data_IF_459469241696
#
_entry.id   IF_459469241696
#
_cell.length_a   1.000
_cell.length_b   1.000
_cell.length_c   1.000
_cell.angle_alpha   90.00
_cell.angle_beta   90.00
_cell.angle_gamma   90.00
#
_symmetry.space_group_name_H-M   'P 1'
#
loop_
_entity.id
_entity.type
_entity.pdbx_description
1 polymer ?
#
# COMPACT_ATOMS: atom_id res chain seq x y z
N UNK A 1 -52.46 10.06 -32.86
CA UNK A 1 -51.33 8.12 -33.72
C UNK A 1 -50.30 8.36 -32.65
N UNK A 2 -50.64 8.09 -31.52
CA UNK A 2 -49.62 7.47 -30.34
C UNK A 2 -49.38 6.49 -30.01
N UNK A 3 -48.56 5.63 -30.46
CA UNK A 3 -47.88 4.49 -29.89
C UNK A 3 -47.16 4.25 -29.09
N UNK A 4 -47.29 3.59 -27.97
CA UNK A 4 -46.49 4.13 -26.59
C UNK A 4 -45.30 3.01 -26.70
N UNK A 5 -44.27 2.71 -26.86
CA UNK A 5 -43.00 1.64 -26.76
C UNK A 5 -43.04 1.33 -25.26
N UNK A 6 -43.88 0.06 -24.93
CA UNK A 6 -43.45 0.05 -23.38
C UNK A 6 -42.28 -1.25 -23.22
N UNK A 7 -41.47 -0.78 -22.50
CA UNK A 7 -40.23 -1.35 -21.84
C UNK A 7 -41.10 -2.68 -21.12
N UNK A 8 -41.11 -3.97 -21.66
CA UNK A 8 -41.43 -5.29 -21.53
C UNK A 8 -40.25 -5.95 -20.48
N UNK A 9 -40.30 -5.53 -19.38
CA UNK A 9 -39.72 -6.70 -18.50
C UNK A 9 -39.84 -7.75 -18.20
N UNK A 10 -39.11 -8.85 -18.60
CA UNK A 10 -39.82 -10.31 -18.19
C UNK A 10 -40.10 -10.29 -16.78
N UNK A 11 -41.57 -10.93 -16.85
CA UNK A 11 -41.89 -11.03 -15.20
C UNK A 11 -41.56 -12.73 -14.53
N UNK A 12 -41.12 -13.31 -15.96
CA UNK A 12 -41.08 -15.04 -15.12
C UNK A 12 -39.61 -15.51 -15.51
N UNK A 13 -39.28 -15.67 -14.24
CA UNK A 13 -37.67 -16.48 -14.07
C UNK A 13 -37.40 -17.83 -14.69
N UNK A 14 -38.43 -18.23 -15.19
CA UNK A 14 -38.23 -19.60 -16.05
C UNK A 14 -36.92 -18.79 -17.76
N UNK A 15 -37.94 -17.39 -18.19
CA UNK A 15 -37.27 -16.70 -18.93
C UNK A 15 -36.13 -16.36 -18.88
N UNK A 16 -35.69 -15.60 -17.70
CA UNK A 16 -34.05 -15.33 -17.17
C UNK A 16 -33.09 -16.54 -17.15
N UNK A 17 -33.57 -17.34 -16.56
CA UNK A 17 -32.28 -18.63 -16.87
C UNK A 17 -32.05 -19.31 -18.00
N UNK A 18 -33.13 -19.29 -18.99
CA UNK A 18 -33.16 -19.42 -20.59
C UNK A 18 -31.84 -18.10 -20.93
N UNK A 19 -32.01 -17.01 -20.89
CA UNK A 19 -30.98 -15.64 -21.05
C UNK A 19 -29.61 -16.02 -20.45
N UNK A 20 -29.30 -16.57 -19.18
CA UNK A 20 -28.25 -16.81 -18.71
C UNK A 20 -27.57 -17.85 -19.32
N UNK A 21 -28.47 -19.01 -19.73
CA UNK A 21 -27.79 -20.29 -20.64
C UNK A 21 -26.97 -20.32 -21.65
N UNK A 22 -27.15 -19.29 -22.30
CA UNK A 22 -26.77 -18.91 -23.71
C UNK A 22 -25.61 -18.22 -23.72
N UNK A 23 -24.88 -17.57 -22.93
CA UNK A 23 -23.24 -16.89 -22.97
C UNK A 23 -22.40 -18.18 -23.39
N UNK A 24 -21.69 -18.40 -24.41
CA UNK A 24 -20.70 -19.02 -24.60
C UNK A 24 -19.57 -18.75 -23.88
N UNK A 25 -18.83 -19.72 -22.67
CA UNK A 25 -17.81 -19.91 -22.33
C UNK A 25 -16.58 -19.22 -23.39
N UNK A 26 -16.47 -18.14 -22.95
CA UNK A 26 -14.95 -17.77 -23.60
C UNK A 26 -13.69 -18.63 -23.46
N UNK A 27 -13.34 -19.54 -24.43
CA UNK A 27 -12.12 -20.38 -24.79
C UNK A 27 -11.06 -20.67 -24.13
N UNK A 28 -10.64 -20.96 -22.45
CA UNK A 28 -9.81 -20.92 -21.17
C UNK A 28 -8.26 -20.53 -21.85
N UNK A 29 -8.05 -20.16 -23.12
CA UNK A 29 -6.92 -20.07 -23.53
C UNK A 29 -7.07 -18.02 -23.71
N UNK A 30 -8.26 -17.61 -23.70
CA UNK A 30 -7.80 -16.15 -24.07
C UNK A 30 -7.95 -15.42 -22.49
N UNK A 31 -8.06 -15.98 -21.62
CA UNK A 31 -8.26 -15.08 -20.22
C UNK A 31 -6.75 -15.39 -19.68
N UNK A 32 -5.96 -15.53 -20.48
CA UNK A 32 -4.18 -16.11 -19.27
C UNK A 32 -3.58 -14.36 -20.03
N UNK A 33 -4.42 -13.20 -20.55
CA UNK A 33 -4.13 -11.94 -20.57
C UNK A 33 -5.06 -10.85 -19.71
N UNK A 34 -4.78 -11.68 -18.21
CA UNK A 34 -5.14 -10.75 -17.21
C UNK A 34 -4.50 -9.52 -16.65
N UNK A 35 -4.82 -8.18 -17.27
CA UNK A 35 -4.18 -7.20 -17.17
C UNK A 35 -3.45 -7.34 -15.81
N UNK A 36 -2.68 -7.56 -15.93
CA UNK A 36 -1.02 -7.49 -14.85
C UNK A 36 -1.70 -5.60 -15.05
N UNK A 37 -2.10 -4.75 -14.21
CA UNK A 37 -2.78 -3.51 -14.00
C UNK A 37 -0.90 -2.94 -13.92
N UNK A 38 -0.34 -2.72 -14.96
CA UNK A 38 1.34 -2.12 -14.76
C UNK A 38 1.02 -1.42 -13.74
N UNK A 39 1.25 -1.55 -12.58
CA UNK A 39 1.42 -0.24 -11.43
C UNK A 39 3.24 0.08 -11.74
N UNK A 40 3.12 0.61 -12.91
CA UNK A 40 4.14 1.05 -13.64
C UNK A 40 4.24 2.74 -13.01
N UNK A 41 5.35 2.36 -11.74
CA UNK A 41 5.45 3.86 -11.16
C UNK A 41 5.48 4.49 -12.17
N UNK A 42 5.09 6.33 -11.62
CA UNK A 42 5.46 7.16 -12.53
C UNK A 42 6.23 7.72 -11.99
N UNK A 43 7.46 8.49 -12.29
CA UNK A 43 7.99 9.66 -11.16
C UNK A 43 7.82 10.82 -10.94
N UNK A 44 7.82 10.82 -9.78
CA UNK A 44 7.43 12.25 -9.47
C UNK A 44 8.30 13.39 -9.33
N UNK A 45 7.76 14.57 -9.39
CA UNK A 45 8.90 15.95 -9.16
C UNK A 45 8.87 16.28 -7.73
N UNK A 46 9.80 15.79 -7.43
CA UNK A 46 9.89 15.50 -5.63
C UNK A 46 9.92 16.75 -5.12
N UNK A 47 10.41 17.84 -6.19
CA UNK A 47 10.65 19.60 -5.72
C UNK A 47 9.13 20.30 -5.72
N UNK A 48 8.61 19.95 -6.84
CA UNK A 48 7.48 20.45 -6.74
C UNK A 48 6.71 20.38 -5.65
N UNK A 49 6.46 19.00 -5.34
CA UNK A 49 5.39 18.13 -4.01
C UNK A 49 5.94 18.62 -2.93
N UNK A 50 7.07 19.03 -2.57
CA UNK A 50 7.59 19.68 -1.76
C UNK A 50 6.99 20.37 -1.44
N UNK A 51 7.50 21.77 -2.39
CA UNK A 51 6.87 23.22 -2.59
C UNK A 51 5.17 23.22 -2.04
N UNK A 52 4.67 22.66 -2.63
CA UNK A 52 3.51 22.50 -3.24
C UNK A 52 3.19 22.13 -1.20
N UNK A 53 3.00 20.93 -0.88
CA UNK A 53 2.86 20.34 0.68
C UNK A 53 3.79 21.37 1.57
N UNK A 54 4.91 22.42 1.53
CA UNK A 54 5.44 22.88 2.35
C UNK A 54 4.52 24.49 2.34
N UNK A 55 4.03 24.90 1.32
CA UNK A 55 3.49 25.94 1.48
C UNK A 55 1.54 25.40 2.50
N UNK A 56 1.44 24.72 2.18
CA UNK A 56 0.35 24.17 2.50
C UNK A 56 0.48 24.30 3.97
N UNK A 57 1.36 23.30 4.60
CA UNK A 57 1.55 22.92 5.94
C UNK A 57 2.12 24.16 6.98
N UNK A 58 2.99 25.29 5.90
CA UNK A 58 3.19 26.66 6.22
C UNK A 58 1.87 27.55 6.56
N UNK A 59 0.92 27.45 5.40
CA UNK A 59 -0.33 27.98 5.99
C UNK A 59 -1.03 27.68 7.29
N UNK A 60 -0.91 26.32 7.29
CA UNK A 60 -1.43 25.67 8.74
C UNK A 60 -0.61 26.45 9.52
N UNK A 61 0.77 26.37 9.82
CA UNK A 61 1.18 26.77 10.63
C UNK A 61 1.20 27.93 11.25
N UNK A 62 0.76 29.22 9.88
CA UNK A 62 0.50 30.47 10.31
C UNK A 62 -0.60 30.66 10.80
N UNK A 63 -1.80 29.60 10.55
CA UNK A 63 -2.95 30.15 11.23
C UNK A 63 -3.06 29.73 12.53
N UNK A 64 -2.11 28.42 13.12
CA UNK A 64 -2.01 27.67 13.95
C UNK A 64 -1.19 29.25 15.05
N UNK A 65 -0.28 29.70 14.65
CA UNK A 65 0.92 30.78 14.94
C UNK A 65 -0.22 31.72 15.31
N UNK A 66 -1.52 32.60 14.44
CA UNK A 66 -2.59 33.30 14.73
C UNK A 66 -3.22 32.84 16.01
N UNK A 67 -3.52 31.55 15.76
CA UNK A 67 -4.50 31.63 17.01
C UNK A 67 -3.84 31.41 18.17
N UNK A 68 -2.41 30.74 18.15
CA UNK A 68 -1.68 30.97 19.31
C UNK A 68 -1.38 32.30 19.70
N UNK A 69 -1.45 33.30 18.98
CA UNK A 69 -1.22 34.60 19.86
C UNK A 69 -2.14 35.29 20.10
N UNK A 70 -3.45 35.07 20.00
CA UNK A 70 -4.84 35.22 20.15
C UNK A 70 -5.00 35.24 21.75
N UNK A 71 -4.58 33.73 21.58
CA UNK A 71 -4.93 32.83 22.73
C UNK A 71 -3.91 33.45 24.01
N UNK A 72 -3.25 34.23 23.62
CA UNK A 72 -1.50 34.61 24.58
C UNK A 72 -2.38 35.58 26.29
N UNK A 73 -1.81 35.62 27.01
CA UNK A 73 -2.16 36.73 28.01
C UNK A 73 -1.33 37.53 28.33
N UNK A 74 -0.43 38.44 27.07
CA UNK A 74 0.10 39.52 27.17
C UNK A 74 -0.42 39.83 25.95
N UNK A 75 -0.51 41.46 26.05
CA UNK A 75 -0.81 42.03 24.76
C UNK A 75 0.28 42.29 23.79
N UNK A 76 0.38 40.95 23.11
CA UNK A 76 1.44 40.89 22.06
C UNK A 76 0.88 41.39 20.35
N UNK A 77 1.56 42.79 20.01
CA UNK A 77 0.87 43.15 19.40
C UNK A 77 1.20 42.31 17.76
N UNK A 78 -0.06 42.60 16.20
CA UNK A 78 0.49 42.24 15.33
C UNK A 78 1.84 41.19 15.02
N UNK A 79 2.97 41.87 14.97
CA UNK A 79 3.88 41.15 14.52
C UNK A 79 4.72 39.80 15.76
N UNK A 80 3.76 39.78 16.86
CA UNK A 80 3.65 38.42 17.78
C UNK A 80 3.77 36.93 16.68
N UNK A 81 2.96 37.13 15.98
CA UNK A 81 2.79 36.09 14.77
C UNK A 81 3.72 35.83 14.18
N UNK A 82 4.67 36.54 14.04
CA UNK A 82 6.13 36.07 13.42
C UNK A 82 7.29 35.88 14.01
N UNK A 83 7.02 36.71 15.36
CA UNK A 83 8.50 36.77 16.28
C UNK A 83 8.09 36.11 17.40
N UNK A 84 7.50 35.73 17.96
CA UNK A 84 7.06 34.85 18.83
C UNK A 84 6.43 33.45 18.63
N UNK A 85 5.75 33.57 17.86
CA UNK A 85 4.76 32.18 17.16
C UNK A 85 5.50 31.58 15.96
N UNK A 86 6.01 32.40 15.28
CA UNK A 86 7.30 32.16 14.38
C UNK A 86 7.82 30.69 14.07
N UNK A 87 7.88 30.25 15.52
CA UNK A 87 8.77 28.80 15.42
C UNK A 87 7.59 27.88 15.15
N UNK A 88 6.40 28.33 15.17
CA UNK A 88 5.31 27.20 14.90
C UNK A 88 5.25 27.02 13.37
N UNK A 89 5.26 28.18 12.88
CA UNK A 89 4.76 28.32 11.10
C UNK A 89 6.12 26.94 10.86
N UNK A 90 7.52 27.61 11.15
CA UNK A 90 8.89 26.86 10.73
C UNK A 90 8.79 25.53 10.98
N UNK A 91 8.17 24.85 12.14
CA UNK A 91 8.38 23.53 12.51
C UNK A 91 7.38 22.56 11.33
N UNK A 92 5.88 23.30 11.53
CA UNK A 92 4.61 22.45 10.30
C UNK A 92 5.27 22.95 9.09
N UNK A 93 5.82 24.20 8.65
CA UNK A 93 6.33 23.89 7.18
C UNK A 93 7.79 22.97 6.89
N UNK A 94 8.43 22.75 7.92
CA UNK A 94 9.17 21.84 8.05
C UNK A 94 8.92 20.31 7.96
N UNK A 95 8.36 20.56 8.79
CA UNK A 95 7.59 19.11 8.95
C UNK A 95 6.98 18.43 7.62
N UNK A 96 6.13 19.42 7.14
CA UNK A 96 5.43 18.79 5.53
C UNK A 96 6.37 19.01 4.55
N UNK A 97 7.43 20.12 4.86
CA UNK A 97 8.06 19.78 3.26
C UNK A 97 8.99 18.68 3.67
N UNK A 98 9.80 18.07 4.43
CA UNK A 98 10.80 16.71 5.01
C UNK A 98 9.58 15.49 4.58
N UNK A 99 8.59 15.64 5.10
CA UNK A 99 7.50 14.63 4.91
C UNK A 99 7.76 14.13 3.30
N UNK A 100 6.78 15.26 2.65
CA UNK A 100 6.84 14.88 1.21
C UNK A 100 7.99 14.64 0.45
N UNK A 101 8.90 15.49 0.88
CA UNK A 101 10.54 15.42 0.66
C UNK A 101 10.83 13.68 -0.10
N UNK A 102 10.90 13.38 1.44
CA UNK A 102 11.79 12.09 2.08
C UNK A 102 10.53 11.14 0.91
N UNK A 103 9.10 11.05 1.44
CA UNK A 103 8.20 10.23 0.43
C UNK A 103 8.32 10.11 -1.17
N UNK A 104 8.66 11.05 -1.85
CA UNK A 104 8.47 11.22 -2.64
C UNK A 104 9.86 10.82 -3.16
N UNK A 105 10.91 11.57 -3.13
CA UNK A 105 12.43 10.52 -2.75
C UNK A 105 12.11 9.40 -2.99
N UNK A 106 11.87 8.54 -1.72
CA UNK A 106 12.13 7.39 -1.25
C UNK A 106 11.37 6.37 -2.38
N UNK A 107 10.07 7.05 -2.94
CA UNK A 107 9.33 6.42 -3.94
C UNK A 107 9.77 6.65 -5.43
N UNK A 108 10.81 7.67 -5.51
CA UNK A 108 11.82 8.03 -6.89
C UNK A 108 12.56 6.39 -6.71
N UNK A 109 13.40 6.48 -5.81
CA UNK A 109 14.59 5.64 -5.59
C UNK A 109 13.95 4.46 -5.69
N UNK A 110 13.30 3.93 -5.79
CA UNK A 110 12.29 2.32 -5.08
C UNK A 110 11.90 1.82 -6.34
N UNK A 111 11.05 3.24 -7.57
CA UNK A 111 10.38 2.89 -8.47
C UNK A 111 9.39 2.13 -7.93
N UNK A 112 8.63 1.88 -6.76
CA UNK A 112 7.29 1.53 -6.07
C UNK A 112 6.98 2.83 -4.62
N UNK A 113 5.37 2.96 -4.90
CA UNK A 113 4.61 3.73 -3.88
C UNK A 113 4.37 2.36 -3.01
N UNK A 114 5.10 2.14 -1.51
CA UNK A 114 4.98 1.66 -0.76
C UNK A 114 4.84 1.99 0.46
N UNK A 115 3.90 1.43 1.32
CA UNK A 115 4.04 2.33 3.11
C UNK A 115 5.41 2.53 3.87
N UNK A 116 6.36 1.97 3.07
CA UNK A 116 7.27 2.02 3.41
C UNK A 116 8.16 3.97 3.54
N UNK A 117 7.60 4.26 1.81
CA UNK A 117 7.98 5.65 1.91
C UNK A 117 6.91 6.53 2.73
N UNK A 118 6.03 6.58 3.24
CA UNK A 118 5.09 6.89 4.19
C UNK A 118 5.68 6.91 5.34
N UNK A 119 6.63 5.90 5.87
CA UNK A 119 6.83 5.55 6.90
C UNK A 119 8.14 6.26 7.14
N UNK A 120 8.83 6.30 6.26
CA UNK A 120 10.18 6.97 6.45
C UNK A 120 9.88 8.61 6.37
N UNK A 121 8.69 8.97 5.91
CA UNK A 121 8.32 10.35 5.19
C UNK A 121 7.93 10.79 6.75
N UNK A 122 6.98 10.26 7.31
CA UNK A 122 6.75 9.87 8.98
C UNK A 122 8.08 10.03 10.28
N UNK A 123 9.25 9.60 9.92
CA UNK A 123 10.00 9.65 10.85
C UNK A 123 10.90 10.85 11.01
N UNK A 124 11.27 11.72 9.71
CA UNK A 124 11.79 12.46 9.40
C UNK A 124 11.08 13.55 9.85
N UNK A 125 10.04 13.64 9.35
CA UNK A 125 8.76 14.61 9.99
C UNK A 125 8.80 14.51 11.38
N UNK A 126 8.70 13.31 11.98
CA UNK A 126 8.49 13.33 13.71
C UNK A 126 9.75 13.62 14.08
N UNK A 127 11.18 13.52 13.47
CA UNK A 127 12.33 14.01 13.97
C UNK A 127 12.60 15.62 14.42
N UNK A 128 11.75 16.06 13.24
CA UNK A 128 11.79 17.35 13.48
C UNK A 128 11.13 18.46 14.67
N UNK A 129 10.19 17.21 14.95
CA UNK A 129 8.58 17.71 16.14
C UNK A 129 9.49 17.19 17.40
N UNK A 130 10.71 15.95 17.41
CA UNK A 130 11.81 16.09 18.38
C UNK A 130 13.10 16.77 18.57
N UNK A 131 13.58 17.50 17.60
CA UNK A 131 14.33 18.54 17.33
C UNK A 131 13.89 19.86 17.97
N UNK A 132 12.50 20.22 18.61
CA UNK A 132 11.95 21.26 19.39
C UNK A 132 12.81 20.85 20.72
N UNK A 133 12.82 19.39 21.08
CA UNK A 133 13.21 19.12 22.44
C UNK A 133 14.74 19.11 22.90
N UNK A 134 15.05 19.36 21.66
CA UNK A 134 17.08 19.49 21.75
C UNK A 134 17.64 18.45 22.45
N UNK A 135 16.92 17.18 22.79
CA UNK A 135 17.63 15.59 22.77
C UNK A 135 17.68 14.78 21.94
N UNK A 136 18.84 13.77 21.50
CA UNK A 136 18.69 12.78 20.73
C UNK A 136 17.58 11.80 21.24
N UNK A 137 17.23 11.12 22.62
CA UNK A 137 15.71 10.55 22.73
C UNK A 137 15.06 11.04 21.93
N UNK A 138 14.40 12.20 22.47
CA UNK A 138 12.89 12.65 21.98
C UNK A 138 13.14 12.96 20.10
N UNK A 139 14.10 12.88 19.49
CA UNK A 139 14.20 12.85 18.35
C UNK A 139 13.79 11.53 17.78
N UNK A 140 14.78 10.72 17.96
CA UNK A 140 14.58 9.19 18.02
C UNK A 140 13.22 8.62 18.54
N UNK A 141 12.47 8.86 18.88
CA UNK A 141 11.12 8.61 20.18
C UNK A 141 10.28 9.18 18.93
N UNK A 142 9.99 10.87 18.66
CA UNK A 142 9.11 11.05 17.87
C UNK A 142 8.70 11.02 16.47
N UNK A 143 9.85 10.43 16.35
CA UNK A 143 10.51 9.71 14.59
C UNK A 143 9.74 8.38 14.75
N UNK A 144 10.19 7.52 15.40
CA UNK A 144 9.71 5.97 15.74
C UNK A 144 8.30 6.73 15.98
N UNK A 145 7.82 6.88 16.47
CA UNK A 145 6.17 6.77 17.10
C UNK A 145 5.65 7.12 15.74
N UNK A 146 5.97 8.61 15.12
CA UNK A 146 5.05 9.02 13.67
C UNK A 146 5.24 7.88 12.18
N UNK A 147 6.63 7.35 12.49
CA UNK A 147 7.05 6.17 11.40
C UNK A 147 6.00 4.70 11.38
N UNK A 148 5.85 4.58 12.65
CA UNK A 148 5.07 3.52 12.88
C UNK A 148 3.30 3.91 13.11
N UNK A 149 3.31 5.27 13.21
CA UNK A 149 1.88 5.44 12.74
C UNK A 149 1.08 5.84 11.57
N UNK A 150 1.94 6.17 11.11
CA UNK A 150 1.53 6.65 9.75
C UNK A 150 2.32 5.24 9.00
N UNK A 151 3.01 4.78 9.13
CA UNK A 151 3.27 3.26 8.09
C UNK A 151 2.11 2.54 8.59
N UNK A 152 1.51 2.13 9.43
CA UNK A 152 0.72 1.28 9.65
C UNK A 152 -1.01 2.21 9.37
N UNK A 153 -1.00 3.30 9.45
CA UNK A 153 -2.12 4.21 8.52
C UNK A 153 -2.20 3.78 6.86
N UNK A 154 -0.67 3.76 6.41
CA UNK A 154 -0.96 3.80 5.04
C UNK A 154 -1.09 2.16 4.40
N UNK A 155 -0.36 1.02 5.47
CA UNK A 155 -0.55 -0.43 5.39
C UNK A 155 -1.99 -0.78 5.47
N UNK A 156 -3.18 0.14 6.29
CA UNK A 156 -4.40 -0.02 6.35
C UNK A 156 -5.04 0.21 5.34
N UNK A 157 -4.35 1.08 4.21
CA UNK A 157 -5.37 1.59 2.94
C UNK A 157 -5.25 2.87 3.35
N UNK A 158 -4.72 3.65 4.04
CA UNK A 158 -4.73 5.63 3.75
C UNK A 158 -5.39 6.03 3.98
N UNK A 159 -6.90 5.92 4.12
CA UNK A 159 -8.47 6.50 4.38
C UNK A 159 -8.82 6.44 5.28
N UNK A 160 -8.91 7.62 6.11
CA UNK A 160 -10.23 7.40 7.61
C UNK A 160 -11.73 7.05 6.93
N UNK A 161 -11.92 7.15 5.80
CA UNK A 161 -13.20 6.87 5.29
C UNK A 161 -13.86 5.38 4.66
N UNK A 162 -12.73 4.84 4.80
CA UNK A 162 -13.15 3.56 4.29
C UNK A 162 -12.23 2.85 3.56
N UNK A 163 -12.22 2.10 2.80
CA UNK A 163 -11.51 1.42 1.45
C UNK A 163 -12.67 1.90 0.42
N UNK A 164 -12.25 2.50 -0.64
CA UNK A 164 -13.00 3.47 -1.67
C UNK A 164 -13.34 2.30 -2.74
N UNK A 165 -14.45 1.83 -3.14
CA UNK A 165 -14.56 0.57 -3.58
C UNK A 165 -13.79 0.93 -5.34
N UNK A 166 -13.04 0.02 -6.18
CA UNK A 166 -12.39 0.39 -7.46
C UNK A 166 -14.11 0.09 -8.04
N UNK A 167 -14.34 0.96 -9.06
CA UNK A 167 -15.58 0.65 -9.81
C UNK A 167 -15.20 -0.60 -10.80
N UNK A 168 -14.15 -0.49 -11.13
CA UNK A 168 -13.41 -1.47 -12.73
C UNK A 168 -13.63 -2.81 -12.31
N UNK A 169 -13.97 -3.22 -10.47
CA UNK A 169 -13.51 -4.82 -10.42
C UNK A 169 -14.85 -5.38 -10.47
N UNK A 170 -15.02 -6.17 -11.05
CA UNK A 170 -16.41 -6.99 -11.27
C UNK A 170 -16.78 -7.66 -9.95
N UNK A 171 -17.45 -6.89 -8.91
CA UNK A 171 -17.20 -8.00 -7.49
C UNK A 171 -17.98 -9.15 -7.50
N UNK A 172 -18.67 -9.79 -8.23
CA UNK A 172 -19.35 -11.17 -8.81
C UNK A 172 -18.12 -12.30 -8.35
N UNK A 173 -17.05 -11.37 -9.79
CA UNK A 173 -15.78 -12.58 -10.17
C UNK A 173 -15.19 -12.50 -9.02
N UNK A 174 -14.79 -11.12 -8.07
CA UNK A 174 -13.54 -11.11 -6.61
C UNK A 174 -14.61 -12.22 -5.66
N UNK A 175 -15.75 -12.33 -5.49
CA UNK A 175 -16.61 -12.73 -4.43
C UNK A 175 -16.32 -13.91 -5.14
N UNK A 176 -17.05 -14.71 -6.35
CA UNK A 176 -16.50 -16.18 -7.05
C UNK A 176 -15.55 -16.85 -6.51
N UNK A 177 -14.25 -16.06 -7.12
CA UNK A 177 -13.09 -16.07 -6.82
C UNK A 177 -12.54 -16.58 -5.23
N UNK A 178 -12.71 -15.61 -4.38
CA UNK A 178 -12.89 -15.87 -3.26
C UNK A 178 -13.86 -16.83 -2.30
N UNK A 179 -15.19 -17.45 -3.06
CA UNK A 179 -15.58 -18.11 -2.65
C UNK A 179 -14.92 -19.56 -3.21
N UNK A 180 -14.49 -19.80 -4.41
CA UNK A 180 -13.75 -20.90 -5.21
C UNK A 180 -12.55 -21.40 -5.19
N UNK A 181 -11.76 -20.66 -4.06
CA UNK A 181 -10.17 -20.07 -3.06
C UNK A 181 -10.89 -21.29 -2.08
N UNK A 182 -11.40 -22.63 -2.18
CA UNK A 182 -11.34 -23.78 -1.34
C UNK A 182 -9.58 -24.26 -1.15
N UNK A 183 -9.37 -24.32 -2.28
CA UNK A 183 -7.76 -25.09 -2.13
C UNK A 183 -6.45 -24.45 -3.29
N UNK A 184 -5.65 -23.96 -2.68
CA UNK A 184 -4.90 -23.18 -3.68
C UNK A 184 -3.87 -25.12 -4.50
N UNK A 185 -3.10 -24.65 -5.84
CA UNK A 185 -2.63 -25.37 -5.97
C UNK A 185 -1.35 -25.80 -5.50
N UNK A 186 -0.75 -27.15 -5.62
CA UNK A 186 0.59 -27.18 -4.49
C UNK A 186 1.68 -26.60 -5.25
N UNK A 187 1.37 -26.30 -6.78
CA UNK A 187 2.71 -26.17 -7.06
C UNK A 187 2.58 -24.26 -6.90
N UNK A 188 1.52 -23.55 -7.10
CA UNK A 188 0.96 -22.33 -6.44
C UNK A 188 1.85 -21.80 -5.05
N UNK A 189 1.70 -22.74 -4.02
CA UNK A 189 2.25 -23.30 -2.70
C UNK A 189 3.73 -22.99 -2.59
N UNK A 190 3.93 -23.82 -3.35
CA UNK A 190 5.60 -24.44 -3.70
C UNK A 190 6.46 -22.74 -4.08
N UNK A 191 5.46 -22.08 -5.12
CA UNK A 191 5.98 -21.10 -5.50
C UNK A 191 5.98 -20.42 -4.51
N UNK A 192 5.23 -19.71 -3.76
CA UNK A 192 4.96 -18.85 -2.71
C UNK A 192 6.00 -18.86 -1.50
N UNK A 193 5.87 -19.95 -0.95
CA UNK A 193 6.47 -20.42 0.16
C UNK A 193 7.88 -21.02 -0.03
N UNK A 194 8.20 -21.49 -1.08
CA UNK A 194 9.64 -22.32 -1.22
C UNK A 194 9.56 -23.80 -0.93
N UNK A 195 10.25 -24.32 -1.55
CA UNK A 195 11.15 -25.64 -0.77
C UNK A 195 11.29 -25.70 0.76
N UNK A 196 11.09 -26.28 1.33
CA UNK A 196 11.57 -26.96 2.68
C UNK A 196 10.57 -26.97 3.72
N UNK A 197 10.66 -27.04 4.92
CA UNK A 197 9.78 -26.50 6.47
C UNK A 197 8.16 -27.96 6.01
N UNK A 198 8.72 -28.81 5.44
CA UNK A 198 7.55 -29.93 5.10
C UNK A 198 6.54 -29.91 4.17
N UNK A 199 7.30 -28.71 2.93
CA UNK A 199 6.60 -28.39 1.76
C UNK A 199 7.73 -29.44 0.70
N UNK A 200 7.50 -30.35 -0.30
CA UNK A 200 8.21 -30.57 -1.18
C UNK A 200 7.46 -31.06 -2.71
N UNK A 201 7.91 -30.34 -3.43
CA UNK A 201 7.80 -30.36 -4.73
C UNK A 201 8.14 -31.57 -5.42
N UNK A 202 7.30 -32.19 -6.56
CA UNK A 202 7.65 -33.25 -6.99
C UNK A 202 9.47 -33.30 -7.73
N UNK A 203 9.55 -34.56 -7.38
CA UNK A 203 11.19 -35.05 -7.85
C UNK A 203 12.02 -33.81 -6.48
N UNK A 204 11.79 -33.62 -5.74
CA UNK A 204 12.43 -33.10 -4.41
C UNK A 204 13.44 -34.41 -3.63
N UNK A 205 13.46 -35.48 -3.92
CA UNK A 205 14.57 -36.56 -3.70
C UNK A 205 15.84 -36.36 -4.57
N UNK A 206 15.78 -36.12 -6.14
CA UNK A 206 16.47 -35.91 -6.76
C UNK A 206 17.50 -35.00 -6.57
N UNK A 207 16.37 -33.93 -6.28
CA UNK A 207 17.21 -32.74 -6.45
C UNK A 207 18.00 -32.31 -5.23
N UNK A 208 17.66 -32.78 -4.41
CA UNK A 208 18.22 -32.95 -2.77
C UNK A 208 19.45 -33.73 -3.11
N UNK A 209 19.70 -35.15 -3.65
CA UNK A 209 20.45 -35.32 -3.92
C UNK A 209 21.49 -35.18 -4.70
N UNK A 210 21.15 -34.37 -5.86
CA UNK A 210 22.33 -33.50 -6.34
C UNK A 210 22.61 -32.31 -5.99
N UNK A 211 22.05 -31.86 -4.90
CA UNK A 211 22.62 -30.77 -4.11
C UNK A 211 23.47 -31.13 -3.03
N UNK A 212 23.02 -32.90 -2.53
CA UNK A 212 24.25 -33.10 -1.84
C UNK A 212 25.08 -33.27 -2.02
N UNK A 213 25.30 -34.17 -3.67
CA UNK A 213 26.63 -34.50 -4.30
C UNK A 213 27.26 -33.63 -4.83
N UNK A 214 26.89 -32.04 -5.14
CA UNK A 214 27.67 -30.68 -5.16
C UNK A 214 28.35 -30.50 -4.18
N UNK A 215 27.32 -30.62 -2.95
CA UNK A 215 28.16 -29.71 -1.98
C UNK A 215 28.96 -30.53 -1.27
N UNK A 216 28.60 -31.87 -1.30
CA UNK A 216 29.77 -32.66 -0.30
C UNK A 216 30.18 -34.01 -0.67
N UNK A 217 30.21 -34.07 -2.74
CA UNK A 217 30.72 -35.43 -3.13
C UNK A 217 29.95 -36.68 -2.64
N UNK A 218 28.86 -36.68 -1.94
CA UNK A 218 28.29 -38.01 -1.32
C UNK A 218 26.93 -38.04 -2.30
N UNK A 219 26.76 -39.27 -2.85
CA UNK A 219 25.90 -40.18 -3.46
C UNK A 219 24.83 -40.69 -2.83
N UNK A 220 24.10 -40.02 -2.36
CA UNK A 220 22.17 -40.89 -1.97
C UNK A 220 21.89 -41.69 -2.83
N UNK A 221 21.34 -42.41 -2.11
CA UNK A 221 20.57 -43.60 -3.31
C UNK A 221 18.97 -43.04 -3.09
N UNK A 222 18.41 -43.01 -4.27
CA UNK A 222 16.80 -42.12 -4.54
C UNK A 222 15.93 -43.13 -3.99
N UNK A 223 16.03 -44.38 -4.41
CA UNK A 223 15.58 -45.51 -3.87
C UNK A 223 14.90 -45.61 -2.19
N UNK A 224 13.81 -45.75 -1.80
CA UNK A 224 13.82 -46.34 -0.41
C UNK A 224 14.11 -47.58 -0.01
N UNK A 225 14.83 -48.51 0.71
CA UNK A 225 15.21 -49.28 1.10
C UNK A 225 14.15 -49.87 1.33
N UNK A 226 14.54 -51.17 0.74
CA UNK A 226 13.12 -52.29 1.27
C UNK A 226 13.58 -52.52 2.84
N UNK A 227 11.96 -52.74 3.42
CA UNK A 227 12.27 -52.18 4.88
C UNK A 227 12.23 -53.78 5.42
N UNK A 228 13.48 -54.35 5.97
CA UNK A 228 13.59 -55.60 6.26
C UNK A 228 12.96 -56.11 7.49
#
# INVERSE_FOLDING_TARGET
MAETATSQNPSEPSERLAHYKQKPIPDSTATMAGQTEDHSYHPKDAIQATMKTTMLTGGVGLFASAVQNTLTRKNVGPFGVFVRSGSTIGVFAAMGGTYEFVKTASANLREKEDHWNVALGGFFSGAILGLRARTFPALLGYGAALATAMGAFEYTGGSLWGYKKNADIDEFERREQLRKSYRTSGEQTLAELGEGRGLYGPGYAERRAQRIKEAYGIEVPTSQAPAS
#
